data_IF_914339099054
#
_entry.id   IF_914339099054
#
_cell.length_a   1.000
_cell.length_b   1.000
_cell.length_c   1.000
_cell.angle_alpha   90.00
_cell.angle_beta   90.00
_cell.angle_gamma   90.00
#
_symmetry.space_group_name_H-M   'P 1'
#
loop_
_entity.id
_entity.type
_entity.pdbx_description
1 polymer ?
#
# COMPACT_ATOMS: atom_id res chain seq x y z
N UNK A 1 -38.46 -47.25 7.41
CA UNK A 1 -37.48 -47.16 8.14
C UNK A 1 -37.07 -48.50 8.14
N UNK A 2 -35.62 -48.63 7.20
CA UNK A 2 -35.62 -49.74 6.53
C UNK A 2 -34.86 -50.90 7.30
N UNK A 3 -35.34 -52.13 8.00
CA UNK A 3 -34.76 -52.94 8.72
C UNK A 3 -32.78 -53.56 7.97
N UNK A 4 -32.50 -53.45 9.06
CA UNK A 4 -30.99 -54.00 8.51
C UNK A 4 -30.57 -55.21 8.08
N UNK A 5 -31.21 -55.93 8.58
CA UNK A 5 -31.57 -57.81 7.92
C UNK A 5 -31.99 -57.36 6.51
N UNK A 6 -32.76 -56.69 6.05
CA UNK A 6 -33.61 -56.33 4.62
C UNK A 6 -32.22 -55.75 3.86
N UNK A 7 -31.40 -54.71 4.58
CA UNK A 7 -30.35 -53.96 4.35
C UNK A 7 -29.00 -54.98 3.45
N UNK A 8 -28.63 -56.06 4.94
CA UNK A 8 -27.82 -56.83 4.86
C UNK A 8 -28.19 -58.03 3.63
N UNK A 9 -29.23 -58.50 3.31
CA UNK A 9 -30.21 -59.40 2.40
C UNK A 9 -29.87 -59.00 0.97
N UNK A 10 -29.49 -57.70 0.87
CA UNK A 10 -29.84 -57.16 -0.68
C UNK A 10 -28.47 -56.94 -0.66
N UNK A 11 -27.10 -56.56 0.29
CA UNK A 11 -26.25 -56.43 0.04
C UNK A 11 -25.62 -57.59 -0.73
N UNK A 12 -25.80 -58.81 0.27
CA UNK A 12 -25.66 -60.08 0.18
C UNK A 12 -25.83 -60.54 -1.44
N UNK A 13 -27.11 -60.51 -2.04
CA UNK A 13 -27.34 -61.01 -3.25
C UNK A 13 -26.71 -60.52 -4.28
N UNK A 14 -26.38 -58.91 -3.87
CA UNK A 14 -25.74 -58.00 -5.06
C UNK A 14 -24.24 -58.56 -5.31
N UNK A 15 -23.33 -59.04 -4.22
CA UNK A 15 -22.20 -59.86 -4.67
C UNK A 15 -22.09 -61.20 -5.18
N UNK A 16 -23.20 -61.66 -5.06
CA UNK A 16 -23.10 -63.31 -5.89
C UNK A 16 -24.32 -62.81 -7.38
N UNK A 17 -23.84 -61.59 -8.05
CA UNK A 17 -24.18 -61.55 -9.32
C UNK A 17 -22.86 -60.98 -10.07
N UNK A 18 -22.13 -61.45 -9.85
CA UNK A 18 -20.52 -60.87 -10.69
C UNK A 18 -20.37 -62.26 -10.98
N UNK A 19 -20.64 -62.67 -12.09
CA UNK A 19 -20.31 -63.85 -12.25
C UNK A 19 -18.62 -63.75 -12.84
N UNK A 20 -18.16 -64.92 -12.50
CA UNK A 20 -16.78 -65.45 -13.26
C UNK A 20 -15.48 -64.33 -13.32
N UNK A 21 -15.04 -64.06 -12.23
CA UNK A 21 -13.20 -63.45 -12.37
C UNK A 21 -12.22 -63.95 -12.61
N UNK A 22 -11.70 -64.15 -13.52
CA UNK A 22 -10.51 -64.57 -13.98
C UNK A 22 -9.05 -64.74 -12.72
N UNK A 23 -8.31 -66.04 -12.56
CA UNK A 23 -7.95 -66.21 -11.37
C UNK A 23 -6.62 -65.62 -11.50
N UNK A 24 -6.04 -64.27 -12.39
CA UNK A 24 -4.86 -63.39 -12.53
C UNK A 24 -5.41 -62.24 -11.88
N UNK A 25 -6.66 -61.94 -10.45
CA UNK A 25 -6.41 -61.02 -9.94
C UNK A 25 -6.82 -61.58 -8.54
N UNK A 26 -5.37 -62.11 -7.75
CA UNK A 26 -5.13 -62.38 -6.82
C UNK A 26 -5.07 -60.98 -6.07
N UNK A 27 -5.69 -60.49 -5.14
CA UNK A 27 -5.18 -59.34 -4.13
C UNK A 27 -4.24 -58.94 -3.72
N UNK A 28 -3.39 -57.97 -4.40
CA UNK A 28 -2.26 -57.34 -4.12
C UNK A 28 -1.93 -57.20 -2.56
N UNK A 29 -1.36 -58.13 -2.22
CA UNK A 29 -1.17 -57.40 -0.55
C UNK A 29 0.08 -56.54 -0.72
N UNK A 30 -0.22 -55.90 0.26
CA UNK A 30 0.18 -54.37 0.34
C UNK A 30 2.35 -54.10 0.30
N UNK A 31 2.88 -54.74 -0.01
CA UNK A 31 4.18 -55.19 -0.11
C UNK A 31 4.55 -54.77 -1.70
N UNK A 32 3.36 -54.47 -3.00
CA UNK A 32 3.64 -54.66 -4.44
C UNK A 32 2.19 -53.36 -4.73
N UNK A 33 2.42 -52.09 -4.09
CA UNK A 33 1.61 -50.68 -4.24
C UNK A 33 2.02 -50.12 -5.44
N UNK A 34 3.27 -50.62 -6.35
CA UNK A 34 4.05 -50.00 -7.18
C UNK A 34 4.97 -48.73 -6.86
N UNK A 35 5.06 -49.16 -5.54
CA UNK A 35 5.91 -47.82 -4.88
C UNK A 35 7.46 -48.59 -4.97
N UNK A 36 8.47 -47.52 -5.30
CA UNK A 36 9.96 -47.97 -5.63
C UNK A 36 10.56 -48.40 -4.62
N UNK A 37 10.90 -49.22 -4.07
CA UNK A 37 11.66 -49.18 -2.46
C UNK A 37 12.28 -48.28 -2.53
N UNK A 38 13.08 -47.43 -1.22
CA UNK A 38 13.02 -46.34 -1.04
C UNK A 38 14.96 -46.63 -0.88
N UNK A 39 15.37 -45.45 -1.41
CA UNK A 39 16.96 -46.33 -2.02
C UNK A 39 17.50 -44.54 -1.33
N UNK A 40 17.89 -44.54 -0.15
CA UNK A 40 18.46 -43.39 0.88
C UNK A 40 19.64 -42.36 0.23
N UNK A 41 20.43 -43.28 -0.95
CA UNK A 41 21.97 -42.40 -1.68
C UNK A 41 20.67 -41.55 -3.10
N UNK A 42 19.68 -42.13 -3.60
CA UNK A 42 19.22 -41.13 -4.56
C UNK A 42 18.11 -40.14 -3.79
N UNK A 43 17.41 -40.56 -3.02
CA UNK A 43 16.63 -39.49 -1.97
C UNK A 43 17.84 -38.11 -1.03
N UNK A 44 19.12 -38.55 -1.26
CA UNK A 44 19.94 -37.39 -0.91
C UNK A 44 20.49 -37.12 -2.28
N UNK A 45 20.57 -37.37 -2.99
CA UNK A 45 21.16 -36.91 -4.38
C UNK A 45 20.08 -36.07 -5.11
N UNK A 46 18.82 -36.10 -4.85
CA UNK A 46 17.83 -35.47 -4.86
C UNK A 46 17.57 -34.39 -4.53
N UNK A 47 17.74 -34.50 -2.93
CA UNK A 47 17.58 -33.01 -1.90
C UNK A 47 18.74 -32.19 -2.00
N UNK A 48 19.77 -33.05 -2.37
CA UNK A 48 21.03 -31.98 -3.31
C UNK A 48 20.59 -31.02 -4.39
N UNK A 49 20.30 -31.48 -5.52
CA UNK A 49 19.69 -30.95 -6.52
C UNK A 49 18.53 -29.94 -6.44
N UNK A 50 17.68 -30.75 -5.76
CA UNK A 50 16.52 -29.90 -5.50
C UNK A 50 16.81 -28.11 -4.60
N UNK A 51 18.13 -28.24 -3.49
CA UNK A 51 18.73 -27.22 -2.95
C UNK A 51 19.74 -26.42 -3.66
N UNK A 52 20.30 -27.07 -4.88
CA UNK A 52 20.85 -26.13 -5.68
C UNK A 52 20.33 -25.66 -6.42
N UNK A 53 18.86 -26.33 -6.94
CA UNK A 53 18.13 -25.01 -8.01
C UNK A 53 17.29 -23.87 -6.83
N UNK A 54 16.93 -24.48 -5.47
CA UNK A 54 16.45 -23.39 -4.54
C UNK A 54 17.69 -21.87 -4.77
N UNK A 55 18.76 -22.69 -4.58
CA UNK A 55 20.10 -21.60 -4.53
C UNK A 55 20.37 -20.57 -5.81
N UNK A 56 19.91 -20.79 -7.00
CA UNK A 56 20.57 -21.00 -8.25
C UNK A 56 18.49 -19.70 -8.67
N UNK A 57 17.57 -20.18 -8.28
CA UNK A 57 16.41 -19.25 -8.39
C UNK A 57 16.17 -18.34 -7.81
N UNK A 58 16.96 -18.27 -6.34
CA UNK A 58 17.00 -17.32 -5.41
C UNK A 58 18.17 -15.96 -5.72
N UNK A 59 19.18 -16.84 -6.40
CA UNK A 59 19.90 -15.73 -6.95
C UNK A 59 19.77 -15.05 -8.27
N UNK A 60 18.85 -15.70 -8.74
CA UNK A 60 18.47 -15.11 -10.34
C UNK A 60 17.17 -13.93 -9.92
N UNK A 61 16.07 -14.68 -9.05
CA UNK A 61 15.38 -13.61 -8.88
C UNK A 61 15.65 -12.37 -8.17
N UNK A 62 16.71 -12.67 -7.20
CA UNK A 62 17.50 -11.62 -6.57
C UNK A 62 18.74 -10.20 -7.64
N UNK A 63 19.07 -11.37 -9.07
CA UNK A 63 19.75 -10.45 -9.88
C UNK A 63 18.46 -9.96 -10.59
N UNK A 64 17.31 -10.37 -10.52
CA UNK A 64 15.97 -9.77 -11.74
C UNK A 64 15.84 -8.34 -10.80
N UNK A 65 15.50 -8.06 -9.33
CA UNK A 65 15.63 -7.63 -8.66
C UNK A 65 16.08 -6.36 -8.98
N UNK A 66 17.82 -6.16 -8.84
CA UNK A 66 18.40 -5.74 -8.85
C UNK A 66 18.63 -5.03 -10.45
N UNK A 67 18.43 -5.63 -11.22
CA UNK A 67 18.51 -5.41 -12.41
C UNK A 67 16.99 -4.20 -12.60
N UNK A 68 15.80 -4.79 -12.53
CA UNK A 68 14.64 -3.79 -12.00
C UNK A 68 14.60 -2.74 -11.69
N UNK A 69 15.02 -2.66 -10.41
CA UNK A 69 15.43 -1.37 -9.65
C UNK A 69 16.25 -0.27 -10.03
N UNK A 70 17.33 -0.78 -10.38
CA UNK A 70 18.66 0.11 -10.66
C UNK A 70 18.93 0.21 -12.46
N UNK A 71 18.50 -0.55 -12.77
CA UNK A 71 19.03 -0.35 -14.80
C UNK A 71 17.00 -0.40 -15.14
N UNK A 72 15.88 -0.54 -14.68
CA UNK A 72 15.07 -0.66 -15.81
C UNK A 72 14.21 0.64 -15.18
N UNK A 73 13.99 0.81 -13.91
CA UNK A 73 12.93 1.75 -12.85
C UNK A 73 13.74 3.05 -13.04
N UNK A 74 14.73 3.40 -12.99
CA UNK A 74 15.32 4.45 -13.28
C UNK A 74 14.97 5.36 -14.65
N UNK A 75 15.22 4.42 -15.94
CA UNK A 75 14.60 4.87 -17.39
C UNK A 75 13.53 4.94 -17.72
N UNK A 76 12.09 4.32 -16.79
CA UNK A 76 10.78 4.35 -16.81
C UNK A 76 10.46 5.38 -16.39
N UNK A 77 9.40 6.02 -17.21
CA UNK A 77 8.44 7.64 -16.53
C UNK A 77 7.51 6.91 -15.53
N UNK A 78 7.38 6.97 -14.61
CA UNK A 78 6.01 6.21 -13.23
C UNK A 78 4.51 6.56 -13.51
N UNK A 79 4.33 7.92 -14.25
CA UNK A 79 3.08 8.21 -15.19
C UNK A 79 2.86 7.16 -16.23
N UNK A 80 2.99 6.74 -16.68
CA UNK A 80 2.89 5.89 -18.31
C UNK A 80 3.11 4.49 -18.80
N UNK A 81 4.01 4.00 -17.49
CA UNK A 81 4.65 2.53 -18.52
C UNK A 81 5.25 1.56 -17.65
N UNK A 82 4.62 1.71 -16.17
CA UNK A 82 4.77 0.64 -14.80
C UNK A 82 4.32 -0.78 -14.91
N UNK A 83 3.54 -1.66 -15.70
CA UNK A 83 3.32 -2.25 -16.08
C UNK A 83 4.17 -3.71 -16.33
N UNK A 84 5.23 -3.00 -16.75
CA UNK A 84 6.22 -3.93 -17.13
C UNK A 84 7.36 -4.18 -15.93
N UNK A 85 8.08 -3.36 -14.88
CA UNK A 85 8.06 -3.85 -13.54
C UNK A 85 7.24 -5.01 -12.59
N UNK A 86 6.24 -5.30 -13.16
CA UNK A 86 5.23 -6.37 -12.45
C UNK A 86 5.30 -7.84 -13.57
N UNK A 87 4.94 -7.06 -14.66
CA UNK A 87 4.79 -8.85 -16.06
C UNK A 87 6.27 -8.96 -16.32
N UNK A 88 7.07 -8.49 -16.54
CA UNK A 88 8.44 -8.41 -17.19
C UNK A 88 9.51 -9.50 -16.02
N UNK A 89 9.25 -9.66 -14.48
CA UNK A 89 9.73 -10.44 -13.93
C UNK A 89 9.33 -11.72 -13.93
N UNK A 90 7.16 -11.55 -14.30
CA UNK A 90 6.70 -13.21 -13.97
C UNK A 90 7.32 -13.07 -15.31
N UNK A 91 7.30 -13.16 -16.68
CA UNK A 91 7.85 -13.26 -18.05
C UNK A 91 9.06 -14.01 -17.93
N UNK A 92 9.95 -13.81 -16.94
CA UNK A 92 10.94 -14.58 -16.53
C UNK A 92 11.05 -16.04 -16.01
N UNK A 93 9.85 -16.48 -15.88
CA UNK A 93 9.87 -17.68 -15.65
C UNK A 93 9.82 -18.61 -16.61
N UNK A 94 9.88 -18.23 -17.59
CA UNK A 94 9.65 -18.97 -18.87
C UNK A 94 11.19 -19.79 -18.92
N UNK A 95 12.10 -18.40 -18.68
CA UNK A 95 13.90 -18.67 -18.44
C UNK A 95 14.29 -19.88 -17.80
N UNK A 96 13.76 -19.56 -16.48
CA UNK A 96 14.03 -20.97 -15.37
C UNK A 96 14.59 -22.01 -15.73
N UNK A 97 13.94 -22.85 -16.99
CA UNK A 97 14.49 -24.04 -17.49
C UNK A 97 15.62 -23.94 -18.28
N UNK A 98 15.17 -22.58 -19.12
CA UNK A 98 16.99 -22.61 -19.54
C UNK A 98 18.11 -22.38 -18.56
N UNK A 99 17.75 -21.17 -17.84
CA UNK A 99 19.05 -21.12 -16.83
C UNK A 99 19.27 -22.77 -16.08
N UNK A 100 18.33 -23.26 -15.70
CA UNK A 100 18.63 -24.69 -15.08
C UNK A 100 19.71 -25.64 -15.94
N UNK A 101 19.84 -25.61 -17.18
CA UNK A 101 20.29 -26.65 -18.72
C UNK A 101 21.53 -25.50 -18.77
N UNK A 102 21.74 -24.42 -18.34
CA UNK A 102 23.39 -23.42 -18.78
C UNK A 102 24.08 -23.82 -17.83
N UNK A 103 23.48 -23.58 -16.17
CA UNK A 103 24.19 -23.49 -14.83
C UNK A 103 24.46 -24.50 -14.29
N UNK A 104 23.23 -25.49 -14.36
CA UNK A 104 23.57 -27.09 -13.44
C UNK A 104 24.67 -28.01 -14.06
N UNK A 105 25.01 -28.85 -13.44
CA UNK A 105 25.74 -29.90 -14.04
C UNK A 105 24.67 -31.02 -14.23
N UNK A 106 25.31 -32.15 -15.69
CA UNK A 106 24.24 -33.06 -15.98
C UNK A 106 23.50 -34.05 -15.02
N UNK A 107 24.28 -34.30 -13.81
CA UNK A 107 24.28 -34.99 -12.54
C UNK A 107 22.97 -34.29 -11.55
N UNK A 108 22.07 -32.65 -11.78
CA UNK A 108 21.31 -32.17 -11.02
C UNK A 108 20.62 -32.04 -12.25
N UNK A 109 20.93 -32.42 -13.76
CA UNK A 109 19.67 -31.64 -14.30
C UNK A 109 18.40 -33.56 -14.28
N UNK A 110 19.48 -34.46 -14.21
CA UNK A 110 18.37 -35.81 -14.22
C UNK A 110 17.32 -35.98 -12.85
N UNK A 111 17.89 -35.21 -11.87
CA UNK A 111 16.23 -35.13 -10.88
C UNK A 111 15.13 -33.58 -11.22
N UNK A 112 15.46 -32.98 -12.44
CA UNK A 112 14.88 -31.91 -13.24
C UNK A 112 13.52 -32.02 -13.77
N UNK A 113 12.88 -32.12 -12.99
CA UNK A 113 11.02 -32.33 -13.29
C UNK A 113 10.17 -31.18 -13.79
N UNK A 114 9.10 -31.50 -14.30
CA UNK A 114 8.24 -30.61 -14.24
C UNK A 114 7.60 -30.07 -12.55
N UNK A 115 7.87 -31.15 -11.97
CA UNK A 115 7.57 -30.21 -10.44
C UNK A 115 8.94 -29.29 -10.43
N UNK A 116 9.57 -29.68 -10.04
CA UNK A 116 11.01 -28.96 -9.73
C UNK A 116 11.13 -27.42 -10.56
N UNK A 117 10.68 -27.17 -11.95
CA UNK A 117 10.27 -26.29 -12.71
C UNK A 117 9.29 -25.46 -11.45
N UNK A 118 8.01 -25.79 -11.32
CA UNK A 118 6.62 -25.42 -10.55
C UNK A 118 7.21 -24.78 -9.48
N UNK A 119 8.07 -25.29 -8.34
CA UNK A 119 8.62 -25.19 -7.29
C UNK A 119 9.65 -23.88 -7.41
N UNK A 120 10.22 -23.98 -8.66
CA UNK A 120 11.21 -22.93 -9.13
C UNK A 120 10.59 -21.47 -9.33
N UNK A 121 9.16 -21.88 -10.02
CA UNK A 121 8.50 -20.64 -10.84
C UNK A 121 8.15 -19.55 -9.03
N UNK A 122 6.89 -20.56 -8.21
CA UNK A 122 7.50 -20.27 -7.13
C UNK A 122 8.11 -19.36 -5.99
N UNK A 123 8.93 -20.26 -6.17
CA UNK A 123 10.39 -19.20 -5.15
C UNK A 123 10.68 -18.27 -5.95
N UNK A 124 10.49 -18.39 -7.12
CA UNK A 124 10.99 -17.32 -7.92
C UNK A 124 10.44 -16.19 -7.85
N UNK A 125 9.14 -16.16 -7.94
CA UNK A 125 7.80 -15.15 -7.90
C UNK A 125 7.74 -14.68 -6.12
N UNK A 126 8.20 -15.34 -5.19
CA UNK A 126 7.81 -14.95 -3.53
C UNK A 126 9.05 -14.06 -3.71
N UNK A 127 10.67 -14.85 -3.68
CA UNK A 127 11.76 -14.36 -3.68
C UNK A 127 12.31 -13.00 -4.06
N UNK A 128 11.46 -12.72 -5.46
CA UNK A 128 11.89 -11.20 -6.39
C UNK A 128 10.79 -10.49 -5.84
N UNK A 129 9.60 -10.92 -5.34
CA UNK A 129 8.42 -9.69 -4.56
C UNK A 129 9.17 -9.40 -3.24
N UNK A 130 9.95 -9.94 -2.57
CA UNK A 130 10.40 -9.77 -1.36
C UNK A 130 11.68 -9.22 -1.43
N UNK A 131 12.47 -9.50 -2.34
CA UNK A 131 13.28 -8.64 -2.99
C UNK A 131 13.03 -7.46 -3.09
N UNK A 132 12.51 -6.81 -4.19
CA UNK A 132 11.95 -5.85 -4.65
C UNK A 132 11.00 -4.62 -3.71
N UNK A 133 10.29 -5.15 -2.67
CA UNK A 133 9.48 -4.85 -1.85
C UNK A 133 11.04 -4.21 -0.55
N UNK A 134 12.37 -5.06 -0.50
CA UNK A 134 13.00 -4.54 0.13
C UNK A 134 13.96 -2.91 -0.12
N UNK A 135 14.28 -3.20 -1.79
CA UNK A 135 14.92 -2.44 -2.56
C UNK A 135 14.25 -1.33 -3.02
N UNK A 136 12.80 -1.13 -2.83
CA UNK A 136 11.77 -0.13 -3.12
C UNK A 136 11.49 0.59 -1.58
N UNK A 137 11.78 0.42 -0.66
CA UNK A 137 11.37 1.20 0.72
C UNK A 137 13.13 1.69 1.17
N UNK A 138 12.74 2.49 2.05
CA UNK A 138 13.85 2.88 2.72
C UNK A 138 14.69 1.84 3.69
N UNK A 139 16.42 1.84 3.80
CA UNK A 139 17.19 2.75 3.42
C UNK A 139 17.54 2.25 1.96
N UNK A 140 16.72 1.85 1.08
CA UNK A 140 17.33 1.10 0.00
C UNK A 140 16.26 1.98 -1.28
N UNK A 141 15.38 2.62 -1.16
CA UNK A 141 14.57 3.34 -2.31
C UNK A 141 13.60 3.72 -1.30
N UNK A 142 13.06 4.89 -2.02
CA UNK A 142 11.95 5.71 -1.54
C UNK A 142 11.16 6.18 -2.63
N UNK A 143 10.14 5.52 -3.17
CA UNK A 143 9.04 5.35 -4.27
C UNK A 143 7.56 5.19 -3.75
N UNK A 144 7.85 5.95 -2.54
CA UNK A 144 6.48 6.22 -1.62
C UNK A 144 6.42 7.93 -1.42
N UNK A 145 5.28 8.85 -2.08
CA UNK A 145 4.86 9.78 -1.82
C UNK A 145 4.20 10.29 -0.45
N UNK A 146 4.84 11.43 -0.24
CA UNK A 146 4.59 11.71 1.51
C UNK A 146 2.55 11.89 1.22
N UNK A 147 2.29 11.59 2.31
CA UNK A 147 0.10 11.38 2.27
C UNK A 147 -0.18 11.92 3.29
N UNK A 148 -0.92 13.21 3.55
CA UNK A 148 -1.64 12.99 4.64
C UNK A 148 -2.51 12.46 5.68
N UNK A 149 -2.08 12.30 7.10
CA UNK A 149 -1.80 11.11 7.78
C UNK A 149 -3.13 11.03 8.76
N UNK A 150 -3.82 12.09 8.60
CA UNK A 150 -4.78 11.95 9.83
C UNK A 150 -6.30 13.08 9.39
N UNK A 151 -5.92 13.93 8.04
CA UNK A 151 -6.79 14.49 7.34
C UNK A 151 -5.94 15.83 7.71
N UNK A 152 -7.14 17.25 7.82
CA UNK A 152 -6.80 18.61 7.55
C UNK A 152 -8.11 19.50 8.19
N UNK A 153 -7.44 20.59 8.92
CA UNK A 153 -8.32 21.59 9.80
C UNK A 153 -7.73 22.90 9.39
N UNK A 154 -8.81 23.73 10.09
CA UNK A 154 -8.95 25.14 9.72
C UNK A 154 -9.02 25.93 11.48
N UNK A 155 -7.68 26.19 11.97
CA UNK A 155 -8.00 27.28 13.14
C UNK A 155 -7.52 28.58 12.57
N UNK A 156 -8.65 29.31 13.47
CA UNK A 156 -8.75 31.12 13.40
C UNK A 156 -8.22 31.57 14.77
N UNK A 157 -7.32 32.61 14.44
CA UNK A 157 -6.23 33.40 15.41
C UNK A 157 -7.39 34.71 15.36
N UNK A 158 -7.75 34.83 16.44
CA UNK A 158 -7.91 35.89 17.02
C UNK A 158 -7.81 37.07 18.29
N UNK A 159 -6.19 37.14 17.49
CA UNK A 159 -5.95 37.84 19.26
C UNK A 159 -5.34 37.01 20.30
N UNK A 160 -6.21 37.13 20.91
CA UNK A 160 -5.57 35.62 22.29
C UNK A 160 -6.65 34.71 22.01
N UNK A 161 -8.13 34.57 21.72
CA UNK A 161 -8.72 33.71 21.54
C UNK A 161 -8.44 32.92 20.33
N UNK A 162 -8.71 31.67 19.84
CA UNK A 162 -8.84 30.65 18.93
C UNK A 162 -9.91 30.07 18.81
N UNK A 163 -10.05 29.77 17.68
CA UNK A 163 -11.57 28.61 17.15
C UNK A 163 -11.41 27.92 16.30
N UNK A 164 -11.74 26.80 16.52
CA UNK A 164 -11.67 25.75 15.75
C UNK A 164 -12.95 25.17 14.51
N UNK A 165 -13.00 25.03 13.68
CA UNK A 165 -14.35 24.83 12.84
C UNK A 165 -15.17 23.77 13.08
N UNK A 166 -17.07 24.16 13.36
CA UNK A 166 -17.41 23.15 14.14
C UNK A 166 -17.86 21.69 13.72
N UNK A 167 -17.22 21.83 12.42
CA UNK A 167 -17.52 20.32 11.44
C UNK A 167 -16.58 19.20 11.42
N UNK A 168 -17.16 18.28 12.12
CA UNK A 168 -16.39 16.77 12.37
C UNK A 168 -15.29 16.13 10.90
N UNK A 169 -13.94 16.40 11.01
CA UNK A 169 -12.79 16.92 10.49
C UNK A 169 -12.23 15.28 9.61
N UNK A 170 -12.45 14.28 10.25
CA UNK A 170 -11.67 13.06 9.91
C UNK A 170 -12.22 12.31 8.07
N UNK A 171 -11.59 12.97 7.54
CA UNK A 171 -12.05 12.22 5.81
C UNK A 171 -12.54 13.28 4.98
N UNK A 172 -13.03 14.39 5.12
CA UNK A 172 -13.66 15.49 4.42
C UNK A 172 -12.43 15.93 3.85
N UNK A 173 -13.44 16.52 2.24
CA UNK A 173 -12.39 17.30 1.46
C UNK A 173 -13.11 18.71 1.16
N UNK A 174 -14.34 18.94 2.44
CA UNK A 174 -15.02 20.07 2.38
C UNK A 174 -15.09 20.56 3.85
N UNK A 175 -14.78 21.84 4.70
CA UNK A 175 -15.08 22.35 5.78
C UNK A 175 -15.56 23.45 5.50
N UNK A 176 -17.18 23.58 6.70
CA UNK A 176 -17.81 24.72 6.52
C UNK A 176 -18.03 25.25 7.90
N UNK A 177 -17.56 26.47 7.73
CA UNK A 177 -17.59 27.55 8.68
C UNK A 177 -18.85 28.38 8.56
N UNK A 178 -19.65 28.38 10.29
CA UNK A 178 -20.94 29.15 10.35
C UNK A 178 -20.32 30.63 10.79
N UNK A 179 -20.32 31.36 10.41
CA UNK A 179 -20.47 32.72 11.01
C UNK A 179 -21.83 33.17 11.71
N UNK A 180 -21.88 34.67 12.85
CA UNK A 180 -22.69 34.38 12.92
C UNK A 180 -23.78 35.61 11.96
N UNK A 181 -24.88 35.41 11.97
CA UNK A 181 -25.50 36.60 10.89
C UNK A 181 -25.43 37.71 11.00
N UNK A 182 -24.72 38.31 11.51
CA UNK A 182 -24.27 39.62 11.92
C UNK A 182 -22.56 40.17 11.26
N UNK A 183 -21.72 39.20 11.13
CA UNK A 183 -20.40 39.18 10.33
C UNK A 183 -20.83 38.76 8.82
N UNK A 184 -19.60 39.08 8.52
CA UNK A 184 -19.76 39.19 6.56
C UNK A 184 -18.18 38.74 6.14
N UNK A 185 -17.06 38.56 7.29
CA UNK A 185 -16.19 37.93 7.10
C UNK A 185 -15.57 37.20 8.25
N UNK A 186 -14.39 36.54 8.42
CA UNK A 186 -14.19 34.70 9.65
C UNK A 186 -12.53 36.14 10.12
N UNK A 187 -12.79 36.87 10.86
CA UNK A 187 -12.36 37.87 11.80
C UNK A 187 -11.30 36.75 12.17
N UNK A 188 -9.85 37.67 12.06
CA UNK A 188 -8.57 37.17 12.47
C UNK A 188 -7.28 36.12 11.57
N UNK A 189 -6.71 35.44 11.62
CA UNK A 189 -5.76 34.91 10.72
C UNK A 189 -6.27 34.01 11.09
N UNK A 190 -6.62 32.88 9.62
CA UNK A 190 -6.91 32.23 9.74
C UNK A 190 -5.75 31.13 9.08
N UNK A 191 -5.90 29.86 9.85
CA UNK A 191 -4.68 28.78 9.31
C UNK A 191 -5.42 27.59 9.06
N UNK A 192 -4.32 26.99 8.21
CA UNK A 192 -4.62 25.61 7.53
C UNK A 192 -3.70 24.65 8.35
N UNK A 193 -4.21 23.97 9.14
CA UNK A 193 -2.86 22.57 10.16
C UNK A 193 -3.82 21.34 9.39
N UNK A 194 -2.63 20.66 9.14
CA UNK A 194 -2.32 19.08 8.40
C UNK A 194 -1.05 18.13 8.89
N UNK A 195 -1.39 17.22 9.14
CA UNK A 195 0.09 16.08 9.36
C UNK A 195 0.15 15.70 8.21
N UNK A 196 1.71 15.66 8.00
CA UNK A 196 2.14 14.92 6.64
C UNK A 196 2.62 13.55 7.10
N UNK A 197 2.41 12.44 6.56
CA UNK A 197 3.37 11.18 7.07
C UNK A 197 3.94 10.73 5.22
N UNK A 198 5.61 10.24 5.19
CA UNK A 198 6.35 9.93 4.60
C UNK A 198 6.93 8.53 4.97
N UNK A 199 7.28 8.03 4.21
CA UNK A 199 7.80 6.57 4.17
C UNK A 199 9.74 6.78 4.94
N UNK A 200 10.20 7.61 4.45
CA UNK A 200 11.22 8.21 4.93
C UNK A 200 11.09 9.47 5.96
N UNK A 201 11.70 10.49 5.58
CA UNK A 201 11.13 11.31 6.32
C UNK A 201 10.98 12.66 5.71
N UNK A 202 9.18 12.97 6.02
CA UNK A 202 8.48 14.07 5.93
C UNK A 202 9.21 15.48 5.90
N UNK A 203 9.96 15.66 6.69
CA UNK A 203 11.22 16.96 6.33
C UNK A 203 11.32 17.32 5.28
N UNK A 204 12.12 16.11 4.49
CA UNK A 204 12.63 16.38 2.92
C UNK A 204 11.42 16.79 1.59
N UNK A 205 10.23 17.16 2.13
CA UNK A 205 9.08 17.25 1.16
C UNK A 205 9.04 18.82 1.00
N UNK A 206 9.44 19.50 -0.21
CA UNK A 206 8.78 20.58 -0.37
C UNK A 206 7.46 20.67 -0.86
N UNK A 207 6.86 21.36 0.18
CA UNK A 207 5.34 22.04 -0.23
C UNK A 207 4.95 23.33 -0.75
N UNK A 208 4.10 23.37 -1.38
CA UNK A 208 3.32 24.56 -2.04
C UNK A 208 1.65 24.37 -1.78
N UNK A 209 1.41 25.38 -1.00
CA UNK A 209 -0.09 25.72 -1.00
C UNK A 209 -0.67 27.14 -1.43
N UNK A 210 -1.90 26.82 -2.43
CA UNK A 210 -2.41 27.66 -3.11
C UNK A 210 -3.85 27.67 -3.05
N UNK A 211 -4.27 29.03 -2.33
CA UNK A 211 -5.69 29.53 -2.05
C UNK A 211 -6.53 30.07 -3.25
N UNK A 212 -7.49 29.38 -3.72
CA UNK A 212 -8.30 30.05 -4.89
C UNK A 212 -10.02 30.04 -4.33
N UNK A 213 -9.90 31.71 -3.67
CA UNK A 213 -11.79 32.18 -3.74
C UNK A 213 -12.71 31.81 -5.01
N UNK A 214 -13.58 31.78 -5.20
CA UNK A 214 -14.65 31.32 -5.88
C UNK A 214 -14.70 32.87 -6.96
N UNK A 215 -14.31 32.95 -7.94
CA UNK A 215 -13.95 33.55 -9.01
C UNK A 215 -13.22 35.00 -8.74
N UNK A 216 -11.81 34.42 -7.83
CA UNK A 216 -10.96 35.09 -7.60
C UNK A 216 -9.54 34.78 -8.44
N UNK A 217 -8.43 35.36 -7.89
CA UNK A 217 -7.28 35.08 -8.53
C UNK A 217 -6.75 33.89 -7.60
N UNK A 218 -5.79 32.91 -7.49
CA UNK A 218 -4.98 32.00 -6.85
C UNK A 218 -4.03 32.64 -6.27
N UNK A 219 -4.04 32.26 -4.99
CA UNK A 219 -2.22 33.05 -4.32
C UNK A 219 -1.61 31.62 -3.65
N UNK A 220 -0.38 31.74 -3.99
CA UNK A 220 0.58 30.83 -3.69
C UNK A 220 0.94 31.64 -2.38
N UNK A 221 0.82 30.43 -0.90
CA UNK A 221 1.38 30.73 0.11
C UNK A 221 2.61 30.03 0.22
N UNK A 222 3.40 30.62 1.41
CA UNK A 222 4.96 30.97 1.53
C UNK A 222 4.57 30.18 3.00
N UNK A 223 4.96 28.64 3.22
CA UNK A 223 5.59 28.20 4.54
C UNK A 223 6.59 28.97 5.13
N UNK A 224 6.27 29.13 6.08
CA UNK A 224 7.57 30.17 7.36
C UNK A 224 7.84 29.22 8.27
N UNK A 225 9.24 29.34 8.49
CA UNK A 225 9.89 28.30 9.88
C UNK A 225 9.23 29.26 11.39
N UNK A 226 9.21 30.62 11.04
CA UNK A 226 8.92 31.07 12.07
C UNK A 226 7.79 30.86 12.73
N UNK A 227 6.73 30.56 12.40
CA UNK A 227 5.34 30.11 12.13
C UNK A 227 4.92 29.06 13.27
N UNK A 228 6.06 28.20 13.20
CA UNK A 228 6.15 27.17 14.19
C UNK A 228 5.76 27.20 15.97
N UNK A 229 6.58 28.34 16.25
CA UNK A 229 6.22 28.29 17.34
C UNK A 229 4.25 28.95 18.06
N UNK A 230 4.05 29.11 17.21
CA UNK A 230 2.51 29.50 17.12
C UNK A 230 1.45 28.29 16.55
N UNK A 231 2.63 27.57 15.79
CA UNK A 231 1.53 26.35 15.83
C UNK A 231 1.21 25.78 16.98
N UNK A 232 2.10 25.60 17.93
CA UNK A 232 2.33 24.59 19.11
C UNK A 232 1.06 25.22 19.99
N UNK A 233 1.30 26.45 20.21
CA UNK A 233 0.23 27.34 21.07
C UNK A 233 -1.47 27.08 20.03
N UNK A 234 -1.30 26.49 19.00
CA UNK A 234 -2.72 26.84 18.35
C UNK A 234 -3.21 25.41 18.14
N UNK A 235 -2.32 24.94 18.01
CA UNK A 235 -2.72 23.35 18.14
C UNK A 235 -3.02 22.89 19.96
N UNK A 236 -2.21 23.34 20.46
CA UNK A 236 -2.22 22.77 21.98
C UNK A 236 -3.93 23.22 22.52
N UNK A 237 -3.85 24.52 22.26
CA UNK A 237 -5.61 25.15 22.64
C UNK A 237 -6.52 24.40 21.68
N UNK A 238 -6.35 23.85 20.19
CA UNK A 238 -7.37 23.15 19.75
C UNK A 238 -7.23 21.74 20.28
N UNK A 239 -6.20 21.07 20.71
CA UNK A 239 -6.67 20.64 21.53
C UNK A 239 -7.07 20.21 23.00
N UNK A 240 -7.05 20.96 23.88
CA UNK A 240 -7.67 21.56 24.50
C UNK A 240 -9.22 21.68 24.80
N UNK A 241 -9.34 22.15 23.66
CA UNK A 241 -11.45 22.61 23.68
C UNK A 241 -11.78 21.42 22.52
N UNK A 242 -11.13 20.44 22.63
CA UNK A 242 -11.89 19.54 21.54
C UNK A 242 -12.72 19.26 21.73
N UNK A 243 -14.02 19.08 20.61
CA UNK A 243 -15.22 17.83 20.27
C UNK A 243 -15.00 17.69 19.05
N UNK A 244 -15.44 15.98 19.23
CA UNK A 244 -15.22 14.84 17.75
C UNK A 244 -13.84 15.05 17.44
N UNK A 245 -13.76 14.53 15.95
CA UNK A 245 -12.94 13.78 15.18
C UNK A 245 -11.57 14.98 15.18
N UNK A 246 -11.48 16.11 15.52
CA UNK A 246 -10.39 17.13 14.95
C UNK A 246 -9.34 16.50 16.29
N UNK A 247 -9.67 15.11 17.41
CA UNK A 247 -8.40 14.75 17.98
C UNK A 247 -7.55 14.13 17.13
N UNK A 248 -7.52 13.31 15.84
CA UNK A 248 -7.12 12.75 15.26
C UNK A 248 -5.99 13.59 14.07
N UNK A 249 -6.82 14.53 13.48
CA UNK A 249 -5.75 14.99 13.06
C UNK A 249 -5.21 16.35 13.30
N UNK A 250 -4.97 17.03 14.60
CA UNK A 250 -4.36 17.38 15.49
C UNK A 250 -2.77 16.66 16.18
N UNK A 251 -3.44 15.03 16.31
CA UNK A 251 -2.74 14.53 17.47
C UNK A 251 -1.23 14.18 16.26
N UNK A 252 -0.55 14.00 17.18
CA UNK A 252 1.24 13.79 16.86
C UNK A 252 1.38 12.20 16.82
N UNK A 253 1.38 11.96 15.88
CA UNK A 253 2.11 10.68 15.36
C UNK A 253 4.12 11.08 15.29
N UNK A 254 4.45 10.33 16.09
CA UNK A 254 6.16 10.43 16.36
C UNK A 254 6.71 10.68 14.87
N UNK A 255 6.23 10.01 13.79
CA UNK A 255 7.22 10.14 12.69
C UNK A 255 6.48 11.18 11.43
N UNK A 256 4.88 12.18 11.87
CA UNK A 256 4.61 12.64 10.65
C UNK A 256 4.99 14.08 11.53
N UNK A 257 5.27 14.99 10.37
CA UNK A 257 5.91 16.16 10.11
C UNK A 257 3.98 16.81 10.07
N UNK A 258 3.78 17.71 11.02
CA UNK A 258 2.72 18.77 11.21
C UNK A 258 2.70 20.14 10.55
N UNK A 259 1.89 20.87 9.85
CA UNK A 259 2.83 21.44 8.75
C UNK A 259 1.66 22.45 8.89
N UNK A 260 1.61 23.76 9.80
CA UNK A 260 0.45 25.05 9.52
C UNK A 260 0.57 25.83 8.73
N UNK A 261 -0.12 26.67 7.56
CA UNK A 261 -0.20 27.51 6.91
C UNK A 261 -0.81 28.71 6.73
N UNK A 262 -0.74 30.23 6.89
CA UNK A 262 -1.94 31.13 7.04
C UNK A 262 -2.86 30.96 6.00
N UNK A 263 -3.72 31.19 5.92
CA UNK A 263 -4.28 31.16 4.63
C UNK A 263 -4.97 32.27 4.52
N UNK A 264 -4.83 33.17 5.52
CA UNK A 264 -4.74 35.01 5.16
C UNK A 264 -5.66 35.37 6.14
N UNK A 265 -5.77 36.68 6.20
CA UNK A 265 -6.29 37.81 7.44
C UNK A 265 -7.96 38.01 7.10
N UNK A 266 -8.61 37.58 8.09
CA UNK A 266 -10.05 38.85 7.81
C UNK A 266 -10.36 38.06 6.52
N UNK A 267 -10.63 36.46 6.09
CA UNK A 267 -11.33 35.51 4.72
C UNK A 267 -12.80 36.50 4.81
N UNK A 268 -13.00 36.75 3.81
CA UNK A 268 -14.79 36.91 3.08
C UNK A 268 -15.29 35.83 3.30
N UNK A 269 -17.13 36.28 3.64
CA UNK A 269 -17.80 34.96 3.15
C UNK A 269 -17.50 34.45 1.50
N UNK A 270 -17.73 33.12 1.45
CA UNK A 270 -17.66 32.65 -0.12
C UNK A 270 -17.12 31.07 0.30
N UNK A 271 -16.67 30.58 -1.25
CA UNK A 271 -15.87 29.30 -1.13
C UNK A 271 -14.40 29.70 -1.27
N UNK A 272 -13.51 28.89 -0.90
CA UNK A 272 -12.02 28.72 -0.91
C UNK A 272 -11.63 27.15 -1.29
N UNK A 273 -11.01 26.87 -2.31
CA UNK A 273 -9.76 26.01 -2.76
C UNK A 273 -8.84 26.10 -2.39
N UNK A 274 -8.55 25.51 -1.88
CA UNK A 274 -6.87 24.91 -1.28
C UNK A 274 -6.57 23.84 -1.79
N UNK A 275 -5.64 24.18 -2.86
CA UNK A 275 -4.28 22.76 -2.88
C UNK A 275 -3.20 22.69 -2.35
N UNK A 276 -3.05 21.97 -2.04
CA UNK A 276 -1.68 21.55 -1.74
C UNK A 276 -0.64 20.76 -2.60
N UNK A 277 0.43 21.15 -2.76
CA UNK A 277 1.19 19.99 -4.06
C UNK A 277 2.35 19.68 -3.11
N UNK A 278 2.51 18.66 -3.08
CA UNK A 278 4.02 17.67 -2.25
C UNK A 278 4.63 17.46 -3.16
N UNK A 279 5.88 17.64 -3.17
CA UNK A 279 7.35 17.21 -4.11
C UNK A 279 8.49 16.81 -3.58
N UNK A 280 9.13 15.67 -3.69
CA UNK A 280 10.27 14.86 -2.62
C UNK A 280 11.13 13.99 -3.56
N UNK A 281 12.27 14.31 -3.52
CA UNK A 281 13.52 13.38 -3.84
C UNK A 281 13.26 12.16 -3.66
N UNK A 282 12.50 11.34 -4.06
CA UNK A 282 12.39 10.23 -3.90
C UNK A 282 13.67 9.49 -4.82
N UNK A 283 13.26 7.92 -4.45
CA UNK A 283 15.16 6.86 -5.29
C UNK A 283 13.81 5.63 -5.65
N UNK A 284 14.00 5.58 -7.30
CA UNK A 284 15.01 6.53 -8.16
C UNK A 284 13.91 7.76 -8.62
N UNK A 285 12.90 8.09 -8.69
CA UNK A 285 11.89 9.20 -9.10
C UNK A 285 11.39 9.72 -8.33
N UNK A 286 11.69 11.46 -8.35
CA UNK A 286 10.50 12.29 -7.63
C UNK A 286 9.32 11.81 -7.17
N UNK A 287 9.18 12.15 -6.26
CA UNK A 287 7.56 11.64 -5.62
C UNK A 287 6.82 13.03 -6.01
N UNK A 288 5.52 13.10 -6.34
CA UNK A 288 4.54 14.33 -6.21
C UNK A 288 3.24 13.94 -6.09
N UNK A 289 2.76 14.62 -5.05
CA UNK A 289 1.24 14.55 -4.73
C UNK A 289 0.56 15.66 -4.65
N UNK A 290 -0.64 15.62 -4.96
CA UNK A 290 -1.82 16.61 -5.30
C UNK A 290 -3.11 16.62 -4.34
N UNK A 291 -3.65 17.57 -4.09
CA UNK A 291 -4.76 17.54 -3.08
C UNK A 291 -5.76 18.37 -3.26
N UNK A 292 -6.79 18.46 -3.07
CA UNK A 292 -7.49 19.74 -3.27
C UNK A 292 -8.47 19.94 -2.02
N UNK A 293 -8.84 20.53 -1.41
CA UNK A 293 -9.72 20.95 -0.13
C UNK A 293 -10.64 22.06 -0.14
N UNK A 294 -11.70 22.24 0.29
CA UNK A 294 -12.86 23.12 0.30
C UNK A 294 -12.90 24.08 1.60
N UNK A 295 -13.05 25.13 1.61
CA UNK A 295 -13.08 25.40 3.01
C UNK A 295 -14.41 26.88 2.23
N UNK A 296 -15.61 26.49 2.90
CA UNK A 296 -16.59 27.03 3.21
C UNK A 296 -16.93 28.18 3.76
N UNK A 297 -16.70 29.41 3.95
CA UNK A 297 -17.21 30.42 4.92
C UNK A 297 -18.98 30.82 4.61
N UNK A 298 -19.82 30.78 5.57
CA UNK A 298 -21.37 31.04 5.24
C UNK A 298 -21.54 31.99 6.36
N UNK A 299 -22.80 32.34 6.19
CA UNK A 299 -23.45 33.11 7.63
C UNK A 299 -24.94 32.07 7.72
N UNK A 300 -25.43 31.96 8.90
CA UNK A 300 -26.19 31.19 9.70
C UNK A 300 -27.38 31.19 9.30
N UNK A 301 -27.87 32.39 8.10
CA UNK A 301 -29.14 32.64 7.70
C UNK A 301 -29.55 32.10 6.25
N UNK A 302 -28.33 31.60 5.72
CA UNK A 302 -28.53 30.79 4.24
C UNK A 302 -29.00 29.43 4.30
N UNK A 303 -28.30 28.57 5.87
CA UNK A 303 -28.67 27.42 5.97
C UNK A 303 -30.25 26.26 6.17
N UNK A 304 -31.09 27.49 6.31
CA UNK A 304 -32.83 27.31 6.49
C UNK A 304 -33.63 27.00 5.33
N UNK A 305 -33.30 27.55 4.32
CA UNK A 305 -33.86 27.51 2.90
C UNK A 305 -33.19 26.47 1.77
N UNK A 306 -32.86 25.12 2.23
CA UNK A 306 -32.99 24.38 0.92
C UNK A 306 -33.51 22.67 1.73
#
# INVERSE_FOLDING_TARGET
MVDISTAMTAASAEGKRRGSRDPDKKGKSGRNLGIEPFDPAKFVAKEKAETASMWLVMGFALCVALLFRYLLMPRLDPSSNTDLLWFGPMALLLVIPSLHRLVMSEAYLEHYTKGTWFKAGFLHTFAWLAFTFLLTNPPLGDIGSPEPSAGWTVVVEDGADWQVANDSLAGRSQIVWHLNSSEDKLSGTTWLMFALADNSDPSDAEITIIITPEGGEAETLLISEEQWSRIDEGRDWALGNRTGGHDTVLSDHASDRLIAVPLGHDLAVGDYSISVVVTEDGNPWENSNQWTWKLSITNLAESAEN
#
